data_IF_398001083311
#
_entry.id   IF_398001083311
#
_cell.length_a   1.000
_cell.length_b   1.000
_cell.length_c   1.000
_cell.angle_alpha   90.00
_cell.angle_beta   90.00
_cell.angle_gamma   90.00
#
_symmetry.space_group_name_H-M   'P 1'
#
loop_
_entity.id
_entity.type
_entity.pdbx_description
1 polymer ?
#
# COMPACT_ATOMS: atom_id res chain seq x y z
N UNK A 1 41.75 -33.05 -21.28
CA UNK A 1 40.56 -32.24 -20.12
C UNK A 1 39.01 -32.33 -21.23
N UNK A 2 38.67 -33.12 -21.06
CA UNK A 2 36.99 -33.32 -21.05
C UNK A 2 35.86 -32.82 -19.69
N UNK A 3 35.39 -31.61 -19.28
CA UNK A 3 34.59 -31.76 -18.30
C UNK A 3 33.18 -31.73 -19.12
N UNK A 4 32.55 -33.11 -19.66
CA UNK A 4 31.12 -32.97 -19.73
C UNK A 4 30.45 -32.72 -18.43
N UNK A 5 29.21 -31.43 -18.45
CA UNK A 5 28.52 -30.89 -17.34
C UNK A 5 27.24 -30.90 -17.94
N UNK A 6 26.57 -32.09 -18.39
CA UNK A 6 25.36 -31.58 -19.08
C UNK A 6 24.18 -31.78 -18.07
N UNK A 7 24.05 -30.43 -17.93
CA UNK A 7 22.75 -30.34 -17.28
C UNK A 7 21.85 -30.03 -18.77
N UNK A 8 20.90 -30.74 -18.89
CA UNK A 8 19.75 -30.66 -20.01
C UNK A 8 18.73 -30.44 -18.51
N UNK A 9 18.24 -29.43 -18.55
CA UNK A 9 16.81 -28.91 -18.08
C UNK A 9 16.82 -27.40 -18.25
N UNK A 10 16.35 -26.90 -18.97
CA UNK A 10 15.80 -25.48 -19.07
C UNK A 10 14.93 -25.79 -18.75
N UNK A 11 14.02 -25.22 -16.98
CA UNK A 11 13.09 -24.36 -16.57
C UNK A 11 13.39 -23.13 -16.50
N UNK A 12 12.63 -22.19 -16.78
CA UNK A 12 13.00 -20.78 -16.56
C UNK A 12 12.56 -21.29 -14.91
N UNK A 13 13.67 -20.93 -14.35
CA UNK A 13 13.71 -20.46 -12.55
C UNK A 13 13.06 -19.16 -12.94
N UNK A 14 11.33 -19.34 -12.52
CA UNK A 14 10.73 -18.25 -12.43
C UNK A 14 10.55 -17.66 -11.67
N UNK A 15 11.30 -16.42 -11.88
CA UNK A 15 11.32 -15.10 -10.80
C UNK A 15 10.24 -15.10 -9.99
N UNK A 16 10.24 -15.76 -9.15
CA UNK A 16 9.41 -15.60 -8.01
C UNK A 16 9.56 -14.35 -7.24
N UNK A 17 8.45 -13.47 -7.84
CA UNK A 17 8.02 -12.13 -7.41
C UNK A 17 6.67 -11.61 -7.20
N UNK A 18 6.38 -10.50 -6.40
CA UNK A 18 5.41 -10.18 -6.60
C UNK A 18 5.46 -9.37 -7.62
N UNK A 19 4.20 -9.47 -8.30
CA UNK A 19 3.80 -8.48 -9.50
C UNK A 19 2.76 -7.61 -9.05
N UNK A 20 2.81 -6.63 -8.88
CA UNK A 20 2.21 -5.21 -8.41
C UNK A 20 1.79 -4.16 -9.56
N UNK A 21 0.72 -3.94 -9.30
CA UNK A 21 0.15 -2.51 -10.45
C UNK A 21 -0.67 -1.57 -9.06
N UNK A 22 -0.70 -0.44 -9.43
CA UNK A 22 -0.94 1.13 -9.03
C UNK A 22 -1.81 1.70 -10.09
N UNK A 23 -3.39 1.61 -10.26
CA UNK A 23 -3.69 2.02 -10.88
C UNK A 23 -3.80 3.96 -11.22
N UNK A 24 -3.57 4.22 -10.10
CA UNK A 24 -3.64 5.68 -10.30
C UNK A 24 -3.11 5.95 -8.74
N UNK A 25 -1.96 6.59 -9.22
CA UNK A 25 -0.84 7.07 -8.36
C UNK A 25 -0.85 8.98 -7.46
N UNK A 26 -2.11 9.57 -7.68
CA UNK A 26 -2.93 11.24 -7.14
C UNK A 26 -4.17 10.24 -6.69
N UNK A 27 -4.31 10.66 -5.67
CA UNK A 27 -5.61 11.00 -5.04
C UNK A 27 -5.86 11.83 -4.08
N UNK A 28 -7.81 12.16 -4.31
CA UNK A 28 -7.90 13.46 -4.19
C UNK A 28 -8.80 13.07 -2.90
N UNK A 29 -9.13 13.45 -1.59
CA UNK A 29 -9.68 13.46 -0.48
C UNK A 29 -10.14 14.56 -0.26
N UNK A 30 -10.97 14.77 0.97
CA UNK A 30 -12.30 15.53 1.32
C UNK A 30 -11.86 15.65 2.92
N UNK A 31 -11.64 16.43 3.66
CA UNK A 31 -11.37 16.68 5.34
C UNK A 31 -13.09 15.79 6.22
N UNK A 32 -12.77 14.92 6.41
CA UNK A 32 -13.71 14.54 6.89
C UNK A 32 -14.54 12.95 5.70
N UNK A 33 -13.88 13.12 4.41
CA UNK A 33 -13.83 11.82 3.76
C UNK A 33 -13.18 10.65 3.80
N UNK A 34 -13.59 9.92 2.67
CA UNK A 34 -12.29 9.10 2.74
C UNK A 34 -11.56 8.51 1.51
N UNK A 35 -10.80 8.33 1.49
CA UNK A 35 -9.71 7.96 0.22
C UNK A 35 -9.46 6.33 0.43
N UNK A 36 -8.96 5.97 -1.15
CA UNK A 36 -8.93 4.53 -1.38
C UNK A 36 -7.84 4.70 -2.46
N UNK A 37 -6.83 3.95 -1.32
CA UNK A 37 -5.24 3.82 -1.85
C UNK A 37 -5.29 2.43 -2.55
N UNK A 38 -5.71 2.60 -3.65
CA UNK A 38 -5.78 1.49 -4.80
C UNK A 38 -4.16 0.52 -5.27
N UNK A 39 -4.16 -1.04 -5.01
CA UNK A 39 -3.30 -1.57 -5.60
C UNK A 39 -3.79 -3.21 -5.74
N UNK A 40 -3.18 -3.78 -6.39
CA UNK A 40 -3.69 -4.98 -6.70
C UNK A 40 -2.17 -5.76 -6.89
N UNK A 41 -1.88 -7.20 -6.40
CA UNK A 41 -0.38 -7.67 -6.70
C UNK A 41 -0.93 -9.39 -7.41
N UNK A 42 0.19 -10.05 -7.55
CA UNK A 42 -0.29 -11.06 -7.76
C UNK A 42 0.93 -11.95 -7.85
N UNK A 43 1.37 -13.40 -7.44
CA UNK A 43 1.89 -13.73 -6.75
C UNK A 43 1.89 -15.52 -7.13
N UNK A 44 2.60 -15.98 -7.68
CA UNK A 44 3.06 -18.06 -7.26
C UNK A 44 3.04 -18.86 -6.82
N UNK A 45 3.21 -17.54 -5.02
CA UNK A 45 3.11 -18.36 -4.27
C UNK A 45 1.51 -18.33 -3.56
N UNK A 46 1.16 -19.42 -2.80
CA UNK A 46 0.57 -19.52 -1.95
C UNK A 46 0.24 -19.27 -0.05
N UNK A 47 1.07 -18.67 0.01
CA UNK A 47 1.55 -17.99 1.21
C UNK A 47 0.53 -16.69 1.54
N UNK A 48 0.20 -16.05 2.75
CA UNK A 48 -0.28 -14.79 3.04
C UNK A 48 0.72 -13.54 2.58
N UNK A 49 0.34 -12.66 2.03
CA UNK A 49 1.49 -11.54 1.95
C UNK A 49 1.31 -10.48 3.55
N UNK A 50 2.66 -9.58 3.86
CA UNK A 50 2.74 -9.08 4.54
C UNK A 50 2.65 -7.70 3.81
N UNK A 51 1.82 -7.04 3.81
CA UNK A 51 1.31 -5.39 3.49
C UNK A 51 1.77 -4.90 4.27
N UNK A 52 2.59 -3.59 4.07
CA UNK A 52 2.96 -2.88 4.46
C UNK A 52 2.83 -1.67 3.86
N UNK A 53 1.81 -0.05 4.94
CA UNK A 53 1.37 1.01 4.19
C UNK A 53 2.48 1.92 5.16
N UNK A 54 3.56 3.05 4.32
CA UNK A 54 3.68 3.77 5.23
C UNK A 54 3.27 5.15 4.63
N UNK A 55 3.50 6.33 5.69
CA UNK A 55 3.44 7.60 5.04
C UNK A 55 4.76 8.32 5.34
N UNK A 56 5.26 8.94 4.38
CA UNK A 56 6.41 9.20 3.67
C UNK A 56 6.81 10.76 4.53
N UNK A 57 7.43 10.60 5.65
CA UNK A 57 7.71 11.47 6.05
C UNK A 57 9.39 11.95 6.49
N UNK A 58 10.07 12.88 7.30
CA UNK A 58 11.60 12.64 7.09
C UNK A 58 11.78 11.65 8.37
N UNK A 59 10.64 11.50 9.01
CA UNK A 59 10.42 9.94 9.37
C UNK A 59 9.20 9.15 9.08
N UNK A 60 9.69 8.33 8.04
CA UNK A 60 8.16 7.32 8.33
C UNK A 60 7.93 6.69 9.08
N UNK A 61 6.34 6.83 8.65
CA UNK A 61 5.08 6.62 9.68
C UNK A 61 4.29 6.09 8.97
N UNK A 62 4.57 4.19 9.89
CA UNK A 62 4.21 3.28 9.58
C UNK A 62 2.65 3.39 9.75
N UNK A 63 1.56 3.28 8.85
CA UNK A 63 -0.05 3.43 9.06
C UNK A 63 -0.07 1.97 9.12
N UNK A 64 -0.20 1.03 8.43
CA UNK A 64 -0.41 -0.47 9.00
C UNK A 64 0.66 -1.39 8.54
N UNK A 65 0.88 -2.23 9.26
CA UNK A 65 1.14 -3.78 9.11
C UNK A 65 -0.01 -4.91 8.85
N UNK A 66 0.26 -5.83 8.05
CA UNK A 66 -0.75 -6.98 8.09
C UNK A 66 -0.34 -8.35 7.39
N UNK A 67 -0.65 -9.35 7.88
CA UNK A 67 -0.60 -10.53 7.39
C UNK A 67 -2.17 -10.78 6.39
N UNK A 68 -2.18 -11.40 5.44
CA UNK A 68 -3.18 -10.98 4.42
C UNK A 68 -3.94 -9.48 4.96
N UNK A 69 -5.31 -9.48 5.71
CA UNK A 69 -6.03 -8.68 6.11
C UNK A 69 -5.75 -8.61 7.44
N UNK A 70 -5.19 -9.27 8.14
CA UNK A 70 -5.25 -9.20 9.63
C UNK A 70 -3.66 -8.37 10.07
N UNK A 71 -4.55 -7.41 10.85
CA UNK A 71 -3.54 -6.29 10.96
C UNK A 71 -2.32 -6.79 12.10
N UNK A 72 -1.00 -6.63 12.30
CA UNK A 72 0.26 -6.88 12.56
C UNK A 72 0.55 -6.20 13.98
N UNK A 73 1.32 -6.17 14.44
CA UNK A 73 2.26 -5.40 15.50
C UNK A 73 1.13 -4.26 16.01
N UNK A 74 1.73 -2.94 16.39
CA UNK A 74 1.33 -1.66 17.46
C UNK A 74 0.56 -1.09 16.46
N UNK A 75 -0.37 -0.76 15.85
CA UNK A 75 -1.21 0.45 15.34
C UNK A 75 -0.71 1.77 15.57
N UNK A 76 -0.87 2.63 15.28
CA UNK A 76 -0.71 3.92 15.86
C UNK A 76 -2.00 4.65 16.14
N UNK A 77 -2.00 5.45 17.14
CA UNK A 77 -3.43 5.87 17.60
C UNK A 77 -4.30 6.56 16.19
N UNK A 78 -3.55 7.44 15.75
CA UNK A 78 -4.15 8.18 14.47
C UNK A 78 -4.80 7.50 13.59
N UNK A 79 -4.40 6.25 13.29
CA UNK A 79 -5.08 5.49 12.32
C UNK A 79 -5.85 4.38 12.90
N UNK A 80 -6.29 4.07 13.90
CA UNK A 80 -6.98 3.44 14.83
C UNK A 80 -8.48 3.70 14.31
N UNK A 81 -9.12 2.20 14.15
CA UNK A 81 -10.59 2.32 13.70
C UNK A 81 -11.06 3.45 12.31
N UNK A 82 -9.99 3.39 11.64
CA UNK A 82 -10.23 4.31 10.43
C UNK A 82 -9.47 3.41 9.52
N UNK A 83 -8.93 2.50 9.68
CA UNK A 83 -8.18 2.12 8.07
C UNK A 83 -8.60 0.52 7.58
N UNK A 84 -8.73 0.09 6.49
CA UNK A 84 -8.92 -1.23 6.30
C UNK A 84 -8.10 -1.36 5.23
N UNK A 85 -7.27 -2.82 5.48
CA UNK A 85 -6.99 -3.22 4.31
C UNK A 85 -7.53 -4.55 3.35
N UNK A 86 -7.22 -4.39 2.33
CA UNK A 86 -8.18 -5.18 1.23
C UNK A 86 -7.24 -6.74 0.90
N UNK A 87 -7.86 -7.40 0.40
CA UNK A 87 -7.18 -8.76 0.05
C UNK A 87 -5.76 -8.74 -1.12
N UNK A 88 -6.38 -7.43 -1.70
CA UNK A 88 -5.48 -7.01 -2.76
C UNK A 88 -4.38 -6.09 -2.64
N UNK A 89 -4.25 -5.78 -0.91
CA UNK A 89 -3.65 -5.23 -0.79
C UNK A 89 -3.56 -3.39 -0.45
N UNK A 90 -4.81 -2.91 -0.73
CA UNK A 90 -5.36 -1.65 -1.27
C UNK A 90 -5.27 -1.18 0.55
N UNK A 91 -5.64 -0.13 0.53
CA UNK A 91 -5.70 0.55 1.86
C UNK A 91 -7.04 1.59 1.85
N UNK A 92 -7.96 1.71 2.57
CA UNK A 92 -9.02 2.22 2.84
C UNK A 92 -8.80 3.31 4.18
N UNK A 93 -8.70 4.53 4.09
CA UNK A 93 -8.67 5.35 5.07
C UNK A 93 -9.95 6.30 5.08
N UNK A 94 -10.71 6.16 6.41
CA UNK A 94 -11.63 6.63 6.81
C UNK A 94 -11.36 8.24 7.63
N UNK A 95 -12.28 9.00 7.27
CA UNK A 95 -12.21 9.95 8.37
C UNK A 95 -10.79 10.90 8.20
N UNK A 96 -10.61 11.19 6.76
CA UNK A 96 -9.52 12.06 6.70
C UNK A 96 -9.30 13.55 6.90
N UNK A 97 -7.91 13.62 7.56
CA UNK A 97 -7.72 14.43 8.11
C UNK A 97 -6.36 15.68 7.31
N UNK A 98 -6.29 16.98 7.62
CA UNK A 98 -5.40 17.28 6.72
C UNK A 98 -3.68 16.98 6.85
N UNK A 99 -3.70 16.50 8.32
CA UNK A 99 -2.65 15.64 8.55
C UNK A 99 -2.07 14.03 8.12
N UNK A 100 -3.33 13.93 7.03
CA UNK A 100 -3.42 12.30 6.06
C UNK A 100 -2.77 12.88 4.54
N UNK A 101 -2.66 13.73 4.23
CA UNK A 101 -1.68 14.63 3.23
C UNK A 101 -0.26 14.05 2.87
N UNK A 102 0.03 13.22 2.30
CA UNK A 102 1.62 12.99 1.36
C UNK A 102 1.11 11.99 0.81
N UNK A 103 2.58 11.75 0.67
CA UNK A 103 3.02 10.18 0.09
C UNK A 103 3.34 9.22 0.46
N UNK A 104 2.15 7.98 0.25
CA UNK A 104 1.99 6.78 0.66
C UNK A 104 2.48 5.72 0.37
N UNK A 105 3.83 4.69 0.55
CA UNK A 105 4.62 3.57 0.23
C UNK A 105 4.03 2.72 0.49
N UNK A 106 4.06 1.87 0.01
CA UNK A 106 3.23 0.23 -0.22
C UNK A 106 4.45 -0.67 -0.69
N UNK A 107 4.49 -1.66 0.11
CA UNK A 107 5.48 -2.80 0.40
C UNK A 107 4.51 -4.42 0.83
N UNK A 108 4.62 -5.08 -0.51
CA UNK A 108 3.77 -6.57 -0.47
C UNK A 108 5.41 -7.76 -0.48
N UNK A 109 5.26 -8.05 0.56
CA UNK A 109 6.28 -9.23 0.78
C UNK A 109 5.73 -10.39 0.86
N UNK A 110 6.07 -11.63 0.43
CA UNK A 110 5.45 -13.01 0.55
C UNK A 110 6.45 -13.91 0.49
N UNK A 111 7.13 -14.97 1.99
CA UNK A 111 7.83 -15.65 2.53
C UNK A 111 8.95 -16.48 1.41
N UNK A 112 8.18 -16.92 0.32
CA UNK A 112 8.92 -17.20 -1.01
C UNK A 112 9.40 -16.83 -1.88
N UNK A 113 8.77 -15.41 -2.29
CA UNK A 113 9.02 -14.44 -3.18
C UNK A 113 10.57 -13.78 -2.88
N UNK A 114 11.24 -13.58 -3.55
CA UNK A 114 12.99 -13.17 -3.95
C UNK A 114 12.47 -11.63 -3.98
N UNK A 115 11.73 -11.09 -4.75
CA UNK A 115 11.06 -9.74 -4.47
C UNK A 115 9.87 -9.40 -4.10
N UNK A 116 9.59 -8.18 -3.61
CA UNK A 116 8.64 -7.25 -3.26
C UNK A 116 8.28 -6.79 -4.27
N UNK A 117 6.55 -6.71 -3.98
CA UNK A 117 6.23 -5.71 -4.53
C UNK A 117 6.15 -4.15 -4.11
N UNK A 118 6.50 -3.23 -4.86
CA UNK A 118 6.90 -1.66 -4.16
C UNK A 118 6.13 -0.48 -5.31
N UNK A 119 5.42 0.37 -4.37
CA UNK A 119 5.39 1.82 -4.72
C UNK A 119 4.55 2.73 -4.23
N UNK A 120 4.15 4.01 -4.66
CA UNK A 120 3.40 4.95 -3.86
C UNK A 120 2.44 5.36 -4.65
N UNK A 121 1.41 6.09 -3.37
CA UNK A 121 0.17 6.81 -3.73
C UNK A 121 0.44 8.19 -3.19
N UNK A 122 0.12 9.18 -4.09
CA UNK A 122 0.35 10.76 -3.27
C UNK A 122 -1.41 11.03 -3.06
N UNK A 123 -1.85 11.44 -1.99
CA UNK A 123 -2.95 11.99 -1.10
C UNK A 123 -2.63 13.30 -1.34
N UNK A 124 -4.04 13.67 -1.76
CA UNK A 124 -4.29 15.45 -1.28
C UNK A 124 -5.27 15.24 -0.74
N UNK A 125 -5.24 16.29 0.55
CA UNK A 125 -6.27 16.62 1.33
C UNK A 125 -6.86 17.73 1.13
N UNK A 126 -7.94 17.70 0.90
CA UNK A 126 -8.64 19.46 0.83
C UNK A 126 -9.65 19.51 1.97
N UNK A 127 -9.04 20.98 3.14
CA UNK A 127 -10.30 21.48 4.09
C UNK A 127 -11.64 21.72 2.88
N UNK A 128 -12.15 21.27 3.65
CA UNK A 128 -13.84 22.26 3.70
C UNK A 128 -13.45 23.66 3.41
N UNK A 129 -13.43 24.50 1.71
CA UNK A 129 -13.98 25.72 2.07
C UNK A 129 -15.31 25.64 2.22
N UNK A 130 -16.03 25.83 4.04
CA UNK A 130 -17.28 26.59 3.48
C UNK A 130 -17.45 28.35 3.14
N UNK A 131 -17.50 27.97 2.02
CA UNK A 131 -17.82 29.37 1.28
C UNK A 131 -18.58 30.20 2.39
N UNK A 132 -18.53 30.76 2.84
CA UNK A 132 -19.67 31.53 3.66
C UNK A 132 -19.70 32.71 2.72
N UNK A 133 -20.46 32.17 2.09
CA UNK A 133 -21.72 32.94 1.81
C UNK A 133 -22.79 34.11 2.97
N UNK A 134 -22.01 34.37 3.64
CA UNK A 134 -22.69 35.76 4.36
C UNK A 134 -23.15 36.55 2.95
N UNK A 135 -24.42 35.88 2.97
CA UNK A 135 -25.59 37.15 2.49
C UNK A 135 -26.05 37.84 3.03
N UNK A 136 -25.25 39.31 3.71
CA UNK A 136 -26.00 39.92 4.28
C UNK A 136 -26.49 40.77 3.54
N UNK A 137 -27.97 40.48 3.52
CA UNK A 137 -29.41 41.46 3.89
C UNK A 137 -30.09 41.45 5.03
#
# INVERSE_FOLDING_TARGET
VTFSCGCISSLPCGVLAVNMTIPNTLIRGAVGGEALLSVSYSSFSLDLPVIKWQLKREKSVTVVQSIGTDIIGTLRPEYRDRILVFENGTLLLHNLRLSDDGTYDVEISITDDTFTGEGSITLTVDGKKTSSVACDL
#
